data_IF_097805314922
#
_entry.id   IF_097805314922
#
_cell.length_a   1.000
_cell.length_b   1.000
_cell.length_c   1.000
_cell.angle_alpha   90.00
_cell.angle_beta   90.00
_cell.angle_gamma   90.00
#
_symmetry.space_group_name_H-M   'P 1'
#
loop_
_entity.id
_entity.type
_entity.pdbx_description
1 polymer ?
#
# COMPACT_ATOMS: atom_id res chain seq x y z
N UNK A 1 6.85 15.95 -1.21
CA UNK A 1 7.83 16.94 -2.31
C UNK A 1 9.24 15.64 -2.61
N UNK A 2 9.76 15.52 -1.32
CA UNK A 2 10.90 15.21 -1.12
C UNK A 2 11.43 13.75 -1.70
N UNK A 3 10.14 12.71 -1.80
CA UNK A 3 9.81 11.39 -2.28
C UNK A 3 10.11 11.58 -4.05
N UNK A 4 9.25 12.72 -4.22
CA UNK A 4 8.99 13.08 -5.66
C UNK A 4 10.51 13.72 -6.67
N UNK A 5 11.17 14.21 -5.67
CA UNK A 5 12.52 14.74 -6.27
C UNK A 5 13.77 13.55 -6.28
N UNK A 6 13.44 12.96 -5.49
CA UNK A 6 14.51 11.89 -4.91
C UNK A 6 14.13 10.58 -5.74
N UNK A 7 13.52 10.18 -6.16
CA UNK A 7 12.68 8.62 -6.74
C UNK A 7 12.22 8.99 -7.99
N UNK A 8 11.48 9.98 -8.37
CA UNK A 8 10.51 10.17 -9.36
C UNK A 8 11.08 11.29 -10.63
N UNK A 9 11.75 12.12 -10.53
CA UNK A 9 12.16 13.22 -11.23
C UNK A 9 11.31 14.19 -11.19
N UNK A 10 10.62 14.51 -9.93
CA UNK A 10 9.76 15.40 -9.94
C UNK A 10 8.27 14.91 -10.62
N UNK A 11 8.47 14.36 -11.31
CA UNK A 11 7.01 13.40 -11.89
C UNK A 11 6.10 12.86 -11.22
N UNK A 12 4.86 13.62 -11.00
CA UNK A 12 3.83 13.67 -9.99
C UNK A 12 3.16 12.57 -10.60
N UNK A 13 2.92 12.12 -11.70
CA UNK A 13 1.84 10.99 -12.10
C UNK A 13 2.84 9.35 -11.23
N UNK A 14 3.69 9.54 -11.43
CA UNK A 14 4.27 8.76 -10.86
C UNK A 14 4.05 8.23 -9.20
N UNK A 15 3.41 9.14 -8.44
CA UNK A 15 3.12 9.03 -6.67
C UNK A 15 2.16 7.98 -6.60
N UNK A 16 2.20 7.05 -6.32
CA UNK A 16 1.02 5.81 -6.22
C UNK A 16 0.68 5.74 -4.59
N UNK A 17 0.76 6.79 -3.49
CA UNK A 17 0.87 6.69 -2.37
C UNK A 17 0.60 8.37 -1.94
N UNK A 18 0.10 8.75 -2.31
CA UNK A 18 -0.20 10.23 -1.80
C UNK A 18 -2.01 10.26 -0.99
N UNK A 19 -2.56 9.17 -1.26
CA UNK A 19 -3.50 8.62 -0.13
C UNK A 19 -2.87 7.75 0.25
N UNK A 20 -2.73 7.14 1.59
CA UNK A 20 -2.58 5.56 1.94
C UNK A 20 -3.72 5.47 3.17
N UNK A 21 -3.86 4.59 3.59
CA UNK A 21 -4.52 3.89 5.00
C UNK A 21 -4.10 2.64 4.83
N UNK A 22 -4.73 2.10 6.41
CA UNK A 22 -4.35 0.84 6.57
C UNK A 22 -5.84 -0.15 7.22
N UNK A 23 -6.01 -1.55 7.03
CA UNK A 23 -6.84 -2.00 7.78
C UNK A 23 -5.92 -3.15 8.52
N UNK A 24 -6.76 -3.40 9.91
CA UNK A 24 -6.45 -4.33 10.93
C UNK A 24 -6.91 -5.46 11.04
N UNK A 25 -6.17 -6.53 10.62
CA UNK A 25 -7.51 -7.70 10.63
C UNK A 25 -6.87 -8.97 12.14
N UNK A 26 -7.98 -9.32 12.53
CA UNK A 26 -7.48 -9.65 13.93
C UNK A 26 -7.36 -11.05 13.19
N UNK A 27 -8.28 -11.84 12.41
CA UNK A 27 -7.93 -12.93 11.22
C UNK A 27 -7.61 -13.18 9.86
N UNK A 28 -6.97 -13.82 9.68
CA UNK A 28 -6.68 -14.11 7.96
C UNK A 28 -7.61 -14.32 6.93
N UNK A 29 -9.27 -14.78 7.39
CA UNK A 29 -9.80 -14.97 6.46
C UNK A 29 -10.58 -13.69 6.42
N UNK A 30 -10.88 -12.76 7.40
CA UNK A 30 -11.40 -11.38 7.10
C UNK A 30 -10.30 -10.52 5.93
N UNK A 31 -9.18 -10.84 6.28
CA UNK A 31 -8.15 -10.03 5.45
C UNK A 31 -8.63 -10.31 4.05
N UNK A 32 -8.21 -11.62 3.24
CA UNK A 32 -9.13 -12.20 2.35
C UNK A 32 -10.67 -12.17 2.14
N UNK A 33 -11.01 -11.98 3.03
CA UNK A 33 -12.55 -11.48 2.14
C UNK A 33 -12.40 -10.15 1.99
N UNK A 34 -12.06 -9.56 2.78
CA UNK A 34 -11.55 -8.19 2.67
C UNK A 34 -11.46 -7.50 1.02
N UNK A 35 -9.92 -8.44 0.77
CA UNK A 35 -9.10 -8.23 -0.66
C UNK A 35 -10.25 -8.73 -1.65
N UNK A 36 -11.13 -9.80 -1.62
CA UNK A 36 -12.02 -10.17 -2.60
C UNK A 36 -13.43 -9.17 -3.10
N UNK A 37 -13.84 -8.64 -1.79
CA UNK A 37 -14.65 -7.61 -2.04
C UNK A 37 -13.79 -6.06 -2.48
N UNK A 38 -12.75 -5.63 -2.23
CA UNK A 38 -12.61 -4.68 -2.94
C UNK A 38 -12.28 -4.83 -4.53
N UNK A 39 -11.90 -6.51 -4.71
CA UNK A 39 -11.58 -7.08 -6.57
C UNK A 39 -12.78 -6.75 -7.28
N UNK A 40 -14.07 -7.05 -6.32
CA UNK A 40 -15.24 -7.19 -6.86
C UNK A 40 -16.11 -5.79 -6.81
N UNK A 41 -16.00 -5.02 -6.09
CA UNK A 41 -16.16 -3.46 -5.73
C UNK A 41 -16.08 -2.57 -7.03
N UNK A 42 -17.73 -2.34 -8.05
CA UNK A 42 -17.17 -1.38 -9.25
C UNK A 42 -17.46 0.30 -8.17
N UNK A 43 -17.07 0.57 -7.24
CA UNK A 43 -16.49 1.66 -7.17
C UNK A 43 -14.91 1.82 -7.13
N UNK A 44 -14.75 0.88 -7.16
CA UNK A 44 -12.69 1.01 -7.19
C UNK A 44 -12.66 0.37 -7.97
N UNK A 45 -10.89 0.46 -8.37
CA UNK A 45 -10.49 -0.30 -9.33
C UNK A 45 -9.38 -1.11 -9.46
N UNK A 46 -8.80 -1.60 -8.70
CA UNK A 46 -7.72 -3.15 -8.30
C UNK A 46 -6.72 -2.71 -9.43
N UNK A 47 -5.58 -1.67 -9.64
CA UNK A 47 -4.57 -1.99 -10.30
C UNK A 47 -3.69 -2.37 -10.17
N UNK A 48 -2.96 -2.93 -8.86
CA UNK A 48 -2.00 -4.03 -8.72
C UNK A 48 -2.53 -4.30 -6.88
N UNK A 49 -1.98 -5.84 -6.86
CA UNK A 49 -1.75 -6.22 -5.31
C UNK A 49 -0.24 -7.05 -5.06
N UNK A 50 0.20 -6.63 -3.70
CA UNK A 50 1.73 -7.35 -3.80
C UNK A 50 1.19 -7.72 -2.12
N UNK A 51 1.57 -9.44 -2.68
CA UNK A 51 1.38 -10.17 -1.56
C UNK A 51 2.78 -10.18 -0.74
N UNK A 52 2.92 -9.32 0.41
CA UNK A 52 4.11 -9.47 1.16
C UNK A 52 4.02 -10.49 2.28
N UNK A 53 2.63 -11.04 2.26
CA UNK A 53 2.44 -12.81 3.64
C UNK A 53 2.92 -13.60 2.41
N UNK A 54 2.94 -14.01 1.48
CA UNK A 54 3.92 -15.11 0.85
C UNK A 54 5.06 -15.37 1.42
N UNK A 55 5.33 -16.65 1.74
CA UNK A 55 6.48 -16.91 1.89
C UNK A 55 7.72 -16.93 0.87
N UNK A 56 7.12 -16.96 -0.56
CA UNK A 56 7.67 -16.95 -1.38
C UNK A 56 8.91 -15.34 -1.48
N UNK A 57 8.08 -14.24 -0.44
CA UNK A 57 8.49 -12.98 -0.50
C UNK A 57 9.57 -12.78 0.37
N UNK A 58 10.83 -12.22 -0.65
CA UNK A 58 11.87 -12.08 0.15
C UNK A 58 11.68 -10.82 1.45
N UNK A 59 11.71 -10.80 2.53
CA UNK A 59 11.06 -9.76 3.66
C UNK A 59 12.32 -8.97 3.25
N UNK A 60 13.36 -9.29 3.51
CA UNK A 60 14.60 -8.27 2.94
C UNK A 60 13.99 -6.89 1.75
N UNK A 61 13.17 -7.20 1.05
CA UNK A 61 12.79 -5.78 -0.16
C UNK A 61 11.90 -4.59 1.02
N UNK A 62 11.06 -5.21 2.28
CA UNK A 62 10.23 -4.62 3.20
C UNK A 62 10.67 -4.36 4.13
N UNK A 63 12.02 -4.72 4.42
CA UNK A 63 12.57 -4.47 5.57
C UNK A 63 11.75 -5.16 6.78
N UNK A 64 11.32 -6.36 6.60
CA UNK A 64 10.15 -7.11 7.50
C UNK A 64 9.29 -6.84 7.56
N UNK A 65 8.70 -5.76 6.60
CA UNK A 65 6.67 -5.70 6.83
C UNK A 65 6.26 -7.13 6.13
N UNK A 66 5.28 -7.35 6.66
CA UNK A 66 4.54 -8.47 6.36
C UNK A 66 2.76 -7.85 5.78
N UNK A 67 2.67 -7.47 4.83
CA UNK A 67 0.86 -6.78 4.61
C UNK A 67 1.08 -7.60 3.30
N UNK A 68 -0.46 -7.33 2.89
CA UNK A 68 -1.33 -7.10 1.61
C UNK A 68 -1.00 -6.00 1.42
N UNK A 69 -0.87 -5.11 0.21
CA UNK A 69 -0.36 -3.92 0.08
C UNK A 69 -1.07 -3.82 -1.91
N UNK A 70 -2.50 -3.29 -1.36
CA UNK A 70 -3.49 -2.54 -2.68
C UNK A 70 -3.08 -1.98 -3.04
N UNK A 71 -2.79 -1.05 -4.30
CA UNK A 71 -3.15 -0.01 -5.12
C UNK A 71 -4.48 -0.02 -6.07
N UNK A 72 -5.03 1.16 -5.57
CA UNK A 72 -6.57 1.34 -6.19
C UNK A 72 -6.72 2.77 -6.51
N UNK A 73 -7.41 2.68 -7.59
CA UNK A 73 -8.39 4.21 -7.87
C UNK A 73 -9.98 3.95 -7.94
N UNK A 74 -10.62 5.15 -6.88
CA UNK A 74 -12.02 5.34 -7.02
C UNK A 74 -12.64 5.58 -8.29
N UNK A 75 -13.61 4.87 -8.56
CA UNK A 75 -14.57 5.01 -9.91
C UNK A 75 -15.78 5.57 -9.60
N UNK A 76 -16.17 6.44 -8.48
CA UNK A 76 -17.01 6.94 -8.29
C UNK A 76 -17.51 8.32 -8.88
N UNK A 77 -18.69 8.66 -9.58
CA UNK A 77 -18.90 9.72 -10.32
C UNK A 77 -18.38 10.79 -9.86
N UNK A 78 -18.28 10.92 -8.47
CA UNK A 78 -17.90 11.96 -7.47
C UNK A 78 -16.28 11.79 -7.73
N UNK A 79 -15.35 10.96 -7.61
CA UNK A 79 -14.07 11.28 -8.17
C UNK A 79 -14.05 11.70 -9.74
N UNK A 80 -14.43 11.41 -10.42
CA UNK A 80 -14.44 11.37 -11.61
C UNK A 80 -14.97 13.15 -11.95
N UNK A 81 -16.01 13.90 -11.29
CA UNK A 81 -16.24 14.99 -11.09
C UNK A 81 -15.53 15.59 -10.62
N UNK A 82 -14.51 15.36 -9.56
CA UNK A 82 -13.64 16.37 -9.29
C UNK A 82 -12.05 15.79 -9.76
N UNK A 83 -12.12 15.34 -11.16
CA UNK A 83 -10.62 15.28 -12.01
C UNK A 83 -9.72 14.08 -11.14
N UNK A 84 -9.91 13.37 -9.94
CA UNK A 84 -9.00 12.89 -9.00
C UNK A 84 -9.33 11.23 -9.23
N UNK A 85 -9.93 10.43 -10.16
CA UNK A 85 -10.53 9.32 -10.52
C UNK A 85 -9.39 8.70 -11.33
N UNK A 86 -7.85 9.24 -11.16
CA UNK A 86 -6.81 8.24 -11.32
C UNK A 86 -5.89 8.66 -10.85
N UNK A 87 -6.07 9.16 -9.24
CA UNK A 87 -5.43 8.89 -8.46
C UNK A 87 -5.33 7.66 -7.69
N UNK A 88 -3.99 7.12 -7.26
CA UNK A 88 -3.63 6.05 -6.69
C UNK A 88 -4.18 5.93 -5.28
N UNK A 89 -4.62 5.27 -4.63
CA UNK A 89 -4.67 5.10 -3.36
C UNK A 89 -4.29 3.69 -3.09
N UNK A 90 -2.74 3.78 -1.70
CA UNK A 90 -2.57 2.64 -1.25
C UNK A 90 -3.18 2.07 0.12
N UNK A 91 -3.92 0.81 -0.30
CA UNK A 91 -4.26 0.18 0.87
C UNK A 91 -3.43 -1.13 1.18
N UNK A 92 -3.06 -0.57 3.34
CA UNK A 92 -2.43 -2.08 3.17
C UNK A 92 -3.49 -2.63 4.43
N UNK A 93 -3.20 -3.83 4.14
CA UNK A 93 -3.97 -5.08 4.72
C UNK A 93 -2.73 -5.96 5.33
N UNK A 94 -2.91 -5.57 7.39
CA UNK A 94 -2.26 -6.27 7.70
C UNK A 94 -3.10 -7.14 9.32
N UNK A 95 -2.48 -8.34 8.77
CA UNK A 95 -2.66 -9.00 10.36
C UNK A 95 -2.34 -8.17 11.85
N UNK A 96 -3.26 -8.45 12.60
CA UNK A 96 -2.72 -8.21 13.93
C UNK A 96 -1.60 -7.65 14.41
N UNK A 97 -0.75 -9.49 14.45
CA UNK A 97 0.25 -9.52 15.24
C UNK A 97 1.64 -9.06 14.16
N UNK A 98 1.33 -8.86 12.79
CA UNK A 98 2.53 -8.36 12.43
C UNK A 98 2.01 -6.46 12.14
N UNK A 99 1.11 -6.12 12.37
CA UNK A 99 0.85 -4.60 12.87
C UNK A 99 1.60 -3.77 14.44
N UNK A 100 1.39 -5.12 15.12
CA UNK A 100 2.24 -4.32 16.42
C UNK A 100 3.66 -4.87 16.27
N UNK A 101 4.26 -5.66 15.92
CA UNK A 101 5.44 -5.66 15.29
C UNK A 101 5.92 -4.31 14.66
N UNK A 102 5.13 -4.37 13.90
CA UNK A 102 5.29 -2.79 13.13
C UNK A 102 5.57 -1.70 13.82
N UNK A 103 4.78 -1.19 14.88
CA UNK A 103 4.81 -0.75 15.28
C UNK A 103 6.04 -0.34 16.49
N UNK A 104 6.44 -1.23 17.32
CA UNK A 104 7.31 -1.33 17.79
C UNK A 104 9.01 -1.07 17.44
N UNK A 105 9.20 -1.60 15.92
CA UNK A 105 10.06 -1.87 15.28
C UNK A 105 11.03 -0.70 13.97
N UNK A 106 9.38 -0.66 13.12
CA UNK A 106 8.96 -0.32 11.88
C UNK A 106 9.71 0.79 11.15
N UNK A 107 9.00 2.41 11.58
CA UNK A 107 9.38 3.30 10.37
C UNK A 107 10.12 4.35 10.20
N UNK A 108 11.23 4.37 11.40
CA UNK A 108 12.57 4.59 11.29
C UNK A 108 13.51 3.89 10.44
N UNK A 109 13.71 2.30 10.93
CA UNK A 109 14.55 1.75 10.17
C UNK A 109 14.08 1.27 8.94
N UNK A 110 12.81 1.19 8.33
CA UNK A 110 12.26 1.26 6.85
C UNK A 110 12.51 2.33 6.21
N UNK A 111 12.65 3.77 6.93
CA UNK A 111 13.46 4.79 5.98
C UNK A 111 14.47 4.75 5.78
N UNK A 112 15.03 4.50 6.66
CA UNK A 112 16.63 4.16 6.64
C UNK A 112 16.93 3.04 5.58
N UNK A 113 16.50 1.77 5.96
CA UNK A 113 16.41 0.85 4.51
C UNK A 113 16.49 1.07 3.47
N UNK A 114 15.19 1.85 3.21
CA UNK A 114 14.87 2.23 1.98
C UNK A 114 15.84 3.53 1.36
N UNK A 115 16.45 4.27 1.99
CA UNK A 115 17.71 5.31 1.57
C UNK A 115 18.44 4.89 1.05
N UNK A 116 18.82 3.73 1.75
CA UNK A 116 20.01 2.99 1.30
C UNK A 116 20.33 2.01 -0.06
N UNK A 117 18.80 1.95 -0.43
CA UNK A 117 18.67 1.32 -2.15
C UNK A 117 18.54 2.56 -3.55
N UNK A 118 18.97 3.60 -2.40
CA UNK A 118 18.35 4.83 -4.28
C UNK A 118 20.00 5.37 -4.12
N UNK A 119 20.96 4.67 -4.56
CA UNK A 119 22.48 4.88 -4.59
C UNK A 119 22.77 4.07 -5.74
#
# INVERSE_FOLDING_TARGET
MEKLLRSYSADHSKLLDVTRCQVVFERFEDLTNCLGIMITDDLVRVERVKNRLSMAYNAKESAGYRDVCVNLRNTTQTAVALGVEQHICEVQLLLKDFSDLRTHQGHSLYVRARNHRGC
#
